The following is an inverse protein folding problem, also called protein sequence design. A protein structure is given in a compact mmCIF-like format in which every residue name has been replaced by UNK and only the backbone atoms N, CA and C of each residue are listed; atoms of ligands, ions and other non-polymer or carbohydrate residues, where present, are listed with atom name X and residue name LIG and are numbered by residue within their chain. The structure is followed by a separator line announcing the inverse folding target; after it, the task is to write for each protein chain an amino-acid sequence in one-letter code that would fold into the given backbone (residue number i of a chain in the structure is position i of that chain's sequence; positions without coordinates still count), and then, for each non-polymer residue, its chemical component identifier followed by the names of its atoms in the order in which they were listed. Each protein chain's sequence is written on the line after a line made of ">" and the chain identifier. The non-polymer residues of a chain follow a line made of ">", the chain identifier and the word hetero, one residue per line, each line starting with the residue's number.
data_IF_461225444090
#
_entry.id   IF_461225444090
#
_cell.length_a   1.000
_cell.length_b   1.000
_cell.length_c   1.000
_cell.angle_alpha   90.00
_cell.angle_beta   90.00
_cell.angle_gamma   90.00
#
_symmetry.space_group_name_H-M   'P 1'
#
loop_
_entity.id
_entity.type
_entity.pdbx_description
1 polymer ?
#
# COMPACT_ATOMS: atom_id res chain seq x y z
N UNK A 1 -14.14 -23.27 7.71
CA UNK A 1 -15.14 -23.89 7.08
C UNK A 1 -14.77 -23.16 5.35
N UNK A 2 -13.58 -22.63 4.49
CA UNK A 2 -13.36 -21.78 3.39
C UNK A 2 -14.47 -22.10 2.44
N UNK A 3 -15.66 -21.38 2.35
CA UNK A 3 -17.40 -21.39 1.44
C UNK A 3 -16.64 -20.95 0.25
N UNK A 4 -16.01 -21.93 -0.31
CA UNK A 4 -15.69 -21.91 -2.00
C UNK A 4 -16.29 -21.07 -3.06
N UNK A 5 -17.53 -20.61 -2.50
CA UNK A 5 -18.50 -20.26 -3.16
C UNK A 5 -18.58 -18.89 -2.85
N UNK A 6 -17.77 -18.46 -1.66
CA UNK A 6 -17.93 -17.42 -1.01
C UNK A 6 -16.51 -16.41 -1.63
N UNK A 7 -15.59 -17.22 -1.98
CA UNK A 7 -14.10 -17.29 -2.66
C UNK A 7 -14.29 -16.67 -3.94
N UNK A 8 -15.22 -17.58 -4.35
CA UNK A 8 -15.27 -17.25 -6.00
C UNK A 8 -15.76 -15.89 -6.39
N UNK A 9 -16.74 -15.61 -5.56
CA UNK A 9 -17.87 -14.32 -5.54
C UNK A 9 -16.29 -12.88 -5.13
N UNK A 10 -16.03 -13.16 -4.19
CA UNK A 10 -14.98 -12.15 -4.02
C UNK A 10 -13.84 -12.28 -5.29
N UNK A 11 -13.67 -13.08 -5.78
CA UNK A 11 -12.75 -13.50 -6.59
C UNK A 11 -12.98 -13.05 -7.60
N UNK A 12 -14.59 -12.64 -8.66
CA UNK A 12 -14.53 -12.31 -9.69
C UNK A 12 -15.20 -10.95 -9.71
N UNK A 13 -15.48 -10.29 -8.13
CA UNK A 13 -15.72 -9.03 -7.97
C UNK A 13 -14.57 -8.22 -8.19
N UNK A 14 -13.26 -9.32 -7.37
CA UNK A 14 -11.91 -8.16 -7.15
C UNK A 14 -11.56 -8.28 -8.62
N UNK A 15 -11.75 -9.33 -9.75
CA UNK A 15 -11.06 -9.38 -11.10
C UNK A 15 -12.02 -8.07 -12.17
N UNK A 16 -13.32 -8.14 -11.62
CA UNK A 16 -13.83 -7.13 -12.34
C UNK A 16 -13.72 -5.47 -12.03
N UNK A 17 -13.41 -5.64 -10.79
CA UNK A 17 -12.88 -4.01 -10.45
C UNK A 17 -11.82 -3.81 -10.80
N UNK A 18 -10.23 -4.99 -10.79
CA UNK A 18 -8.71 -4.76 -11.40
C UNK A 18 -9.01 -4.25 -13.14
N UNK A 19 -9.87 -5.08 -13.66
CA UNK A 19 -10.37 -4.87 -15.42
C UNK A 19 -11.01 -2.79 -15.26
N UNK A 20 -11.72 -3.05 -14.28
CA UNK A 20 -12.71 -1.70 -14.85
C UNK A 20 -11.05 -0.20 -14.36
N UNK A 21 -10.68 -0.67 -13.50
CA UNK A 21 -9.60 0.71 -12.80
C UNK A 21 -8.49 0.61 -13.91
N UNK A 22 -7.92 -0.73 -14.70
CA UNK A 22 -6.67 -1.00 -15.99
C UNK A 22 -7.49 -0.06 -17.23
N UNK A 23 -8.25 -0.52 -17.34
CA UNK A 23 -9.30 0.20 -18.54
C UNK A 23 -9.38 1.54 -18.12
N UNK A 24 -10.24 1.99 -17.25
CA UNK A 24 -10.07 3.76 -16.57
C UNK A 24 -8.77 4.13 -16.80
N UNK A 25 -7.92 3.73 -16.68
CA UNK A 25 -6.03 4.10 -16.69
C UNK A 25 -5.65 4.30 -18.15
N UNK A 26 -5.79 3.06 -18.79
CA UNK A 26 -5.94 3.09 -20.30
C UNK A 26 -6.47 3.82 -20.88
N UNK A 27 -7.65 4.28 -20.86
CA UNK A 27 -8.97 5.05 -21.22
C UNK A 27 -8.55 6.59 -20.89
N UNK A 28 -8.36 6.98 -19.73
CA UNK A 28 -7.63 8.22 -19.49
C UNK A 28 -6.27 8.77 -19.82
N UNK A 29 -5.58 8.10 -20.21
CA UNK A 29 -4.02 8.20 -20.66
C UNK A 29 -4.43 8.34 -22.56
N UNK A 30 -5.28 7.99 -23.19
CA UNK A 30 -5.69 8.03 -24.28
C UNK A 30 -6.65 9.39 -24.57
N UNK A 31 -7.86 9.71 -23.82
CA UNK A 31 -8.36 10.77 -23.64
C UNK A 31 -7.91 11.77 -23.01
N UNK A 32 -7.26 12.08 -23.33
CA UNK A 32 -6.97 13.95 -22.72
C UNK A 32 -7.94 14.32 -22.21
N UNK A 33 -7.95 14.25 -20.85
CA UNK A 33 -8.50 14.97 -19.94
C UNK A 33 -7.98 14.97 -18.65
N UNK A 34 -7.17 15.74 -18.51
CA UNK A 34 -7.20 16.17 -16.84
C UNK A 34 -8.74 16.83 -16.11
N UNK A 35 -9.03 15.97 -15.92
CA UNK A 35 -9.88 15.78 -14.51
C UNK A 35 -9.34 15.61 -13.67
N UNK A 36 -8.19 16.67 -13.11
CA UNK A 36 -8.26 16.24 -12.37
C UNK A 36 -9.16 16.02 -11.09
N UNK A 37 -9.78 14.51 -10.93
CA UNK A 37 -10.66 14.37 -9.89
C UNK A 37 -10.74 15.29 -9.00
N UNK A 38 -11.70 16.09 -9.02
CA UNK A 38 -11.52 17.10 -7.32
C UNK A 38 -10.64 16.29 -6.12
N UNK A 39 -9.99 16.29 -5.60
CA UNK A 39 -9.58 15.78 -4.69
C UNK A 39 -10.15 16.37 -3.63
N UNK A 40 -11.05 15.38 -2.69
CA UNK A 40 -11.99 15.64 -2.00
C UNK A 40 -11.24 15.90 -0.66
N UNK A 41 -11.12 17.27 -0.41
CA UNK A 41 -10.24 17.68 0.61
C UNK A 41 -10.64 17.30 2.02
N UNK A 42 -10.35 15.49 1.68
CA UNK A 42 -10.57 14.90 3.42
C UNK A 42 -9.29 15.21 4.03
N UNK A 43 -9.70 15.83 5.24
CA UNK A 43 -9.34 17.12 6.18
C UNK A 43 -8.00 15.73 6.71
N UNK A 44 -7.05 16.78 6.59
CA UNK A 44 -5.62 15.22 7.03
C UNK A 44 -5.62 15.04 8.41
N UNK A 45 -6.42 15.54 9.28
CA UNK A 45 -6.52 14.92 10.70
C UNK A 45 -7.17 13.55 10.35
N UNK A 46 -8.48 13.77 9.72
CA UNK A 46 -8.99 12.62 9.25
C UNK A 46 -8.25 11.45 8.91
N UNK A 47 -7.45 11.31 7.50
CA UNK A 47 -6.73 11.16 7.81
C UNK A 47 -5.75 10.30 8.50
N UNK A 48 -4.54 11.02 9.31
CA UNK A 48 -3.76 10.44 9.97
C UNK A 48 -4.90 9.84 11.14
N UNK A 49 -6.16 9.99 11.61
CA UNK A 49 -6.82 9.46 12.81
C UNK A 49 -7.00 8.19 11.93
N UNK A 50 -7.80 7.99 11.13
CA UNK A 50 -7.98 6.75 10.31
C UNK A 50 -6.86 5.94 10.03
N UNK A 51 -5.41 6.17 9.69
CA UNK A 51 -4.43 5.56 9.56
C UNK A 51 -3.87 5.04 10.60
N UNK A 52 -3.94 5.89 12.20
CA UNK A 52 -3.57 5.70 13.32
C UNK A 52 -4.44 4.27 13.88
N UNK A 53 -5.94 4.46 13.95
CA UNK A 53 -6.80 3.50 13.90
C UNK A 53 -6.66 2.35 13.57
N UNK A 54 -6.43 2.24 11.64
CA UNK A 54 -5.84 1.15 11.47
C UNK A 54 -4.85 0.60 11.62
N UNK A 55 -3.80 1.00 11.91
CA UNK A 55 -2.14 0.68 12.03
C UNK A 55 -2.62 -0.20 13.68
N UNK A 56 -3.24 0.56 14.09
CA UNK A 56 -3.63 -0.04 15.64
C UNK A 56 -4.36 -1.27 15.95
N UNK A 57 -5.13 -1.08 14.99
CA UNK A 57 -6.22 -2.43 14.88
C UNK A 57 -5.78 -3.44 14.30
N UNK A 58 -4.44 -3.58 13.58
CA UNK A 58 -3.68 -4.95 12.72
C UNK A 58 -3.28 -5.22 14.11
N UNK A 59 -3.89 -6.51 14.33
CA UNK A 59 -3.13 -7.33 14.82
C UNK A 59 -2.21 -8.30 14.16
N UNK A 60 -2.39 -8.53 12.61
CA UNK A 60 -1.07 -9.06 12.04
C UNK A 60 0.46 -8.12 12.27
N UNK A 61 0.22 -6.52 12.45
CA UNK A 61 1.57 -6.18 12.63
C UNK A 61 2.00 -6.29 14.40
N UNK A 62 0.78 -6.23 15.30
CA UNK A 62 1.08 -6.20 16.67
C UNK A 62 1.92 -7.86 17.05
N UNK A 63 1.38 -8.71 16.35
CA UNK A 63 2.00 -10.51 16.33
C UNK A 63 3.45 -10.36 15.97
N UNK A 64 3.66 -9.63 14.90
CA UNK A 64 4.95 -9.83 14.24
C UNK A 64 5.99 -8.90 14.84
N UNK A 65 5.60 -7.46 15.62
CA UNK A 65 6.70 -7.36 15.85
C UNK A 65 6.79 -7.78 17.39
N UNK A 66 6.06 -8.50 18.20
CA UNK A 66 5.97 -8.94 19.20
C UNK A 66 6.73 -10.37 19.67
N UNK A 67 6.55 -11.08 18.07
CA UNK A 67 7.26 -12.04 17.34
C UNK A 67 8.99 -11.94 17.55
N UNK A 68 9.18 -10.92 16.59
CA UNK A 68 10.06 -10.17 16.55
C UNK A 68 11.27 -10.00 17.61
N UNK A 69 10.40 -8.99 18.57
CA UNK A 69 11.07 -8.26 19.45
C UNK A 69 11.72 -9.76 20.44
N UNK A 70 10.44 -10.71 20.78
CA UNK A 70 10.82 -11.79 21.89
C UNK A 70 12.25 -12.52 21.66
N UNK A 71 12.22 -12.70 20.00
CA UNK A 71 13.30 -13.01 19.73
C UNK A 71 14.84 -13.09 20.16
N UNK A 72 14.91 -11.27 20.37
CA UNK A 72 16.33 -10.57 20.28
C UNK A 72 16.07 -10.10 22.01
N UNK A 73 15.13 -10.50 23.04
CA UNK A 73 15.15 -9.92 24.26
C UNK A 73 15.32 -11.34 24.95
N UNK A 74 16.56 -10.99 25.85
CA UNK A 74 17.07 -12.04 26.96
C UNK A 74 15.89 -11.74 28.08
N UNK A 75 15.13 -12.22 28.29
CA UNK A 75 13.82 -12.66 29.29
C UNK A 75 14.79 -12.61 30.91
N UNK A 76 15.84 -13.04 31.23
CA UNK A 76 16.30 -13.23 32.47
C UNK A 76 17.22 -11.86 32.56
N UNK A 77 17.62 -11.24 31.79
CA UNK A 77 17.98 -10.17 31.99
C UNK A 77 17.53 -8.72 33.53
N UNK A 78 18.06 -8.17 34.15
CA UNK A 78 17.97 -7.86 34.90
C UNK A 78 16.76 -6.41 34.80
N UNK A 79 16.77 -6.05 33.05
CA UNK A 79 15.87 -4.71 32.96
C UNK A 79 15.52 -4.99 31.43
N UNK A 80 14.56 -5.89 31.50
CA UNK A 80 14.06 -6.36 30.12
C UNK A 80 13.67 -4.98 29.14
N UNK A 81 12.88 -4.14 29.90
CA UNK A 81 12.15 -3.27 29.21
C UNK A 81 12.97 -2.06 28.37
N UNK A 82 14.24 -2.03 29.03
CA UNK A 82 15.63 -1.23 28.43
C UNK A 82 15.87 -1.87 27.01
N UNK A 83 15.93 -3.04 26.99
CA UNK A 83 16.40 -3.86 25.78
C UNK A 83 15.49 -4.06 24.64
N UNK A 84 14.00 -3.48 25.21
CA UNK A 84 12.68 -3.55 24.41
C UNK A 84 12.59 -2.00 23.98
N UNK A 85 12.92 -0.86 24.98
CA UNK A 85 12.67 0.50 24.30
C UNK A 85 14.14 1.43 23.39
N UNK A 86 15.06 0.43 23.44
CA UNK A 86 16.45 0.43 22.58
C UNK A 86 16.15 -0.17 20.96
N UNK A 87 15.63 -1.80 20.93
CA UNK A 87 15.25 -2.51 20.19
C UNK A 87 13.67 -1.43 18.93
N UNK A 88 13.04 -1.01 20.11
CA UNK A 88 11.80 -0.19 19.40
C UNK A 88 12.37 0.98 18.81
N UNK A 89 12.72 1.81 20.01
CA UNK A 89 13.46 3.07 19.20
C UNK A 89 14.91 3.08 17.98
N UNK A 90 15.13 1.75 17.95
CA UNK A 90 16.17 1.71 16.68
C UNK A 90 15.50 1.52 15.40
N UNK A 91 14.35 0.33 15.86
CA UNK A 91 13.52 0.62 14.60
C UNK A 91 12.04 1.53 14.16
N UNK A 92 12.05 2.07 14.82
CA UNK A 92 11.18 3.46 14.78
C UNK A 92 11.75 4.48 13.85
N UNK A 93 13.13 4.41 14.67
CA UNK A 93 14.32 5.23 13.45
C UNK A 93 14.50 4.95 12.34
N UNK A 94 14.83 3.96 12.10
CA UNK A 94 15.37 3.32 11.03
C UNK A 94 14.00 3.41 9.80
N UNK A 95 12.85 3.14 10.40
CA UNK A 95 11.35 3.15 9.81
C UNK A 95 10.88 4.63 8.99
N UNK A 96 11.21 5.43 10.15
CA UNK A 96 10.89 7.06 10.07
C UNK A 96 11.74 7.56 9.11
N UNK A 97 13.22 7.08 8.71
CA UNK A 97 14.25 7.36 7.97
C UNK A 97 13.91 7.02 6.65
N UNK A 98 13.51 5.69 6.18
CA UNK A 98 12.78 4.68 5.10
C UNK A 98 12.14 5.30 5.09
N UNK A 99 10.81 5.86 5.72
CA UNK A 99 9.72 6.56 5.18
C UNK A 99 9.48 7.88 4.97
N UNK A 100 10.60 8.80 5.35
CA UNK A 100 10.92 10.09 5.45
C UNK A 100 11.49 10.05 3.68
N UNK A 101 12.54 9.12 3.18
CA UNK A 101 13.30 9.13 2.07
C UNK A 101 12.62 8.55 0.82
N UNK A 102 11.38 7.75 1.19
CA UNK A 102 10.57 7.45 0.20
C UNK A 102 9.66 8.56 0.02
N UNK A 103 8.57 9.04 0.79
CA UNK A 103 7.98 10.40 0.54
C UNK A 103 8.62 11.29 -0.01
N UNK A 104 10.00 11.97 0.45
CA UNK A 104 10.98 13.22 -0.30
C UNK A 104 11.27 12.68 -1.92
N UNK A 105 11.36 11.42 -1.94
CA UNK A 105 12.25 10.64 -3.24
C UNK A 105 11.04 10.50 -4.33
N UNK A 106 9.44 9.88 -3.74
CA UNK A 106 8.73 9.86 -4.48
C UNK A 106 8.25 10.94 -4.79
N UNK A 107 8.36 11.92 -3.98
CA UNK A 107 7.85 13.22 -4.56
C UNK A 107 8.35 14.27 -5.12
N UNK A 108 9.70 14.05 -5.57
CA UNK A 108 10.63 14.64 -6.54
C UNK A 108 10.66 13.48 -7.74
N UNK A 109 10.46 12.71 -7.41
CA UNK A 109 10.05 11.76 -9.07
C UNK A 109 9.06 11.54 -9.83
N UNK A 110 7.80 12.00 -9.03
CA UNK A 110 6.63 12.59 -9.20
C UNK A 110 6.22 13.72 -10.09
N UNK A 111 6.96 14.82 -9.74
CA UNK A 111 7.24 16.20 -10.30
C UNK A 111 7.91 16.10 -11.59
N UNK A 112 9.06 15.48 -11.72
CA UNK A 112 10.22 15.12 -12.46
C UNK A 112 9.43 14.90 -13.90
N UNK A 113 8.43 13.39 -13.11
CA UNK A 113 7.71 12.47 -14.94
C UNK A 113 6.92 13.21 -14.91
N UNK A 114 6.28 14.14 -14.05
CA UNK A 114 4.86 14.81 -14.83
C UNK A 114 5.68 16.38 -15.74
N UNK A 115 6.60 16.39 -15.62
CA UNK A 115 7.19 17.46 -16.86
C UNK A 115 7.64 16.49 -17.48
N UNK A 116 7.68 15.26 -18.07
CA UNK A 116 7.81 14.62 -19.15
C UNK A 116 6.68 13.76 -19.70
N UNK A 117 5.54 14.56 -20.58
CA UNK A 117 4.46 14.27 -20.87
C UNK A 117 4.83 12.66 -21.29
N UNK A 118 5.55 12.46 -22.39
CA UNK A 118 5.54 10.56 -22.67
C UNK A 118 5.97 9.82 -21.85
N UNK A 119 6.45 10.41 -20.71
CA UNK A 119 6.96 9.09 -19.42
C UNK A 119 5.80 8.93 -18.92
N UNK A 120 4.91 10.08 -18.66
CA UNK A 120 3.83 9.67 -17.61
C UNK A 120 2.38 9.19 -18.50
N UNK A 121 2.61 9.57 -19.38
CA UNK A 121 1.84 8.36 -20.49
C UNK A 121 2.22 6.82 -20.71
N UNK A 122 3.37 6.41 -20.59
CA UNK A 122 4.04 4.93 -20.93
C UNK A 122 3.92 4.31 -19.26
N UNK A 123 4.16 5.39 -18.32
CA UNK A 123 4.04 4.81 -16.55
C UNK A 123 2.49 4.51 -16.55
N UNK A 124 1.40 5.29 -16.95
CA UNK A 124 0.26 5.34 -16.65
C UNK A 124 -0.65 4.03 -17.62
N UNK A 125 0.26 4.07 -18.67
CA UNK A 125 -0.27 2.53 -19.84
C UNK A 125 -0.09 1.47 -19.35
N UNK A 126 1.38 1.05 -18.76
CA UNK A 126 2.24 0.29 -18.09
C UNK A 126 1.38 -0.30 -17.26
N UNK A 127 0.88 0.75 -15.94
CA UNK A 127 0.40 0.28 -15.14
C UNK A 127 -1.23 0.01 -15.23
N UNK A 128 -2.08 0.23 -16.29
CA UNK A 128 -3.39 0.15 -16.80
C UNK A 128 -3.20 -1.71 -17.16
N UNK A 129 -2.58 -1.89 -17.79
CA UNK A 129 -1.72 -3.49 -18.84
C UNK A 129 -2.02 -4.36 -17.32
N UNK A 130 -0.52 -3.72 -16.47
CA UNK A 130 -0.89 -4.66 -15.12
C UNK A 130 -1.81 -4.79 -14.44
N UNK A 131 -2.94 -4.29 -14.47
CA UNK A 131 -3.83 -4.10 -13.94
C UNK A 131 -4.87 -4.85 -14.53
N UNK A 132 -5.07 -4.64 -15.53
CA UNK A 132 -5.64 -5.85 -16.67
C UNK A 132 -5.04 -7.28 -16.58
N UNK A 133 -3.82 -7.05 -16.48
CA UNK A 133 -2.93 -8.68 -16.64
C UNK A 133 -3.69 -9.42 -15.31
N UNK A 134 -3.55 -8.37 -14.06
CA UNK A 134 -4.03 -9.08 -12.42
C UNK A 134 -5.13 -9.46 -12.61
N UNK A 135 -6.40 -8.81 -13.41
CA UNK A 135 -7.65 -8.50 -13.28
C UNK A 135 -7.61 -10.54 -13.98
N UNK A 136 -7.14 -10.54 -15.21
CA UNK A 136 -7.15 -11.61 -16.05
C UNK A 136 -6.49 -12.81 -15.21
N UNK A 137 -5.14 -12.92 -14.52
CA UNK A 137 -5.00 -14.10 -13.40
C UNK A 137 -5.81 -13.87 -12.24
N UNK A 138 -6.27 -13.28 -11.73
CA UNK A 138 -6.84 -13.42 -10.89
C UNK A 138 -8.43 -13.89 -11.38
N UNK A 139 -9.19 -13.77 -12.47
CA UNK A 139 -9.79 -14.58 -13.09
C UNK A 139 -9.79 -15.83 -13.60
N UNK A 140 -8.71 -16.42 -13.75
CA UNK A 140 -7.75 -17.69 -13.79
C UNK A 140 -7.62 -18.74 -13.02
N UNK A 141 -6.87 -17.52 -12.32
CA UNK A 141 -6.61 -18.73 -10.41
C UNK A 141 -7.51 -19.71 -10.57
N UNK A 142 -7.66 -20.71 -10.65
CA UNK A 142 -8.35 -21.54 -10.12
C UNK A 142 -8.40 -21.85 -8.58
N UNK A 143 -9.63 -22.26 -8.51
CA UNK A 143 -10.20 -22.50 -6.51
C UNK A 143 -9.80 -23.75 -6.34
#
# INVERSE_FOLDING_TARGET
>A
KTTPVLFNIVRYLGAFYLLYLGIKMLYSTLKRSAKEEGHHDVQKGEIFKRALILSLTNPKAILFYVSFFVQFIDITYARPGMSFFILASTLELISFCYFSFLIVSGSYLTQWVKTKKKLTRLGNSLLGLVFVGFAARLATLQS
#
